data_IF_242910110694
#
_entry.id   IF_242910110694
#
_cell.length_a   1.000
_cell.length_b   1.000
_cell.length_c   1.000
_cell.angle_alpha   90.00
_cell.angle_beta   90.00
_cell.angle_gamma   90.00
#
_symmetry.space_group_name_H-M   'P 1'
#
loop_
_entity.id
_entity.type
_entity.pdbx_description
1 polymer ?
#
# COMPACT_ATOMS: atom_id res chain seq x y z
N UNK A 1 -11.12 3.44 -9.95
CA UNK A 1 -11.03 3.03 -8.52
C UNK A 1 -10.26 1.62 -7.93
N UNK A 2 -10.10 0.65 -9.66
CA UNK A 2 -9.43 -0.59 -9.69
C UNK A 2 -7.84 -0.53 -9.07
N UNK A 3 -7.16 0.78 -9.17
CA UNK A 3 -5.83 1.49 -9.07
C UNK A 3 -5.60 1.69 -7.42
N UNK A 4 -6.61 2.11 -6.84
CA UNK A 4 -6.26 2.04 -5.20
C UNK A 4 -6.35 0.89 -4.26
N UNK A 5 -7.04 -0.01 -5.24
CA UNK A 5 -7.29 -1.24 -4.30
C UNK A 5 -6.23 -2.08 -4.47
N UNK A 6 -5.45 -2.23 -5.88
CA UNK A 6 -4.21 -3.01 -6.33
C UNK A 6 -3.41 -2.08 -5.24
N UNK A 7 -3.23 -0.79 -5.06
CA UNK A 7 -1.86 -0.07 -4.21
C UNK A 7 -2.09 -0.55 -2.58
N UNK A 8 -3.17 -0.32 -2.32
CA UNK A 8 -3.37 -0.70 -1.01
C UNK A 8 -2.76 -2.49 -0.49
N UNK A 9 -3.46 -3.46 -1.77
CA UNK A 9 -3.21 -4.76 -1.72
C UNK A 9 -1.21 -4.78 -1.80
N UNK A 10 -0.80 -3.84 -2.65
CA UNK A 10 0.61 -3.95 -2.70
C UNK A 10 1.46 -3.32 -1.18
N UNK A 11 0.81 -2.43 -0.61
CA UNK A 11 1.38 -1.68 0.68
C UNK A 11 1.28 -3.42 1.58
N UNK A 12 -0.14 -3.79 1.91
CA UNK A 12 -0.65 -5.05 2.66
C UNK A 12 0.48 -6.10 2.49
N UNK A 13 1.01 -6.66 1.28
CA UNK A 13 1.64 -7.81 0.74
C UNK A 13 3.00 -7.17 1.40
N UNK A 14 3.76 -5.48 1.22
CA UNK A 14 4.95 -5.41 1.78
C UNK A 14 5.09 -5.19 2.83
N UNK A 15 4.32 -5.06 3.75
CA UNK A 15 4.14 -5.19 5.16
C UNK A 15 4.64 -6.63 5.21
N UNK A 16 3.46 -7.54 4.89
CA UNK A 16 3.72 -8.97 5.35
C UNK A 16 4.94 -9.39 5.65
N UNK A 17 5.68 -9.32 3.74
CA UNK A 17 6.67 -9.70 3.94
C UNK A 17 7.32 -9.33 4.01
N UNK A 18 7.73 -8.23 4.58
CA UNK A 18 8.48 -7.51 5.81
C UNK A 18 8.24 -7.96 7.07
N UNK A 19 7.63 -8.29 7.08
CA UNK A 19 7.08 -9.02 9.01
C UNK A 19 7.83 -10.39 8.82
N UNK A 20 7.46 -11.45 7.74
CA UNK A 20 8.37 -12.66 7.54
C UNK A 20 9.34 -12.12 7.52
N UNK A 21 10.28 -11.42 6.84
CA UNK A 21 11.79 -11.37 7.10
C UNK A 21 11.97 -10.96 7.97
N UNK A 22 11.53 -9.80 9.16
CA UNK A 22 11.99 -9.50 10.22
C UNK A 22 12.13 -10.46 11.01
N UNK A 23 11.03 -11.25 11.47
CA UNK A 23 11.01 -12.46 12.43
C UNK A 23 11.63 -13.44 12.34
N UNK A 24 11.92 -14.37 10.77
CA UNK A 24 12.49 -15.26 10.32
C UNK A 24 13.51 -15.44 9.22
N UNK A 25 14.66 -14.14 9.27
CA UNK A 25 15.69 -13.72 8.24
C UNK A 25 16.17 -15.06 7.81
N UNK A 26 16.22 -15.86 8.88
CA UNK A 26 17.33 -17.23 8.09
C UNK A 26 16.56 -18.23 6.99
N UNK A 27 14.97 -17.84 7.32
CA UNK A 27 14.58 -18.78 6.40
C UNK A 27 13.76 -18.28 4.90
N UNK A 28 13.74 -16.77 5.31
CA UNK A 28 13.36 -15.79 4.20
C UNK A 28 14.60 -16.20 2.85
N UNK A 29 15.68 -15.92 3.61
CA UNK A 29 16.91 -16.32 3.36
C UNK A 29 17.00 -17.45 2.49
N UNK A 30 16.88 -18.67 3.03
CA UNK A 30 16.72 -20.05 2.62
C UNK A 30 16.12 -20.21 1.25
N UNK A 31 14.65 -19.56 1.50
CA UNK A 31 13.91 -19.46 0.42
C UNK A 31 14.38 -18.90 -0.76
N UNK A 32 14.73 -17.86 -0.74
CA UNK A 32 15.42 -16.84 -1.51
C UNK A 32 16.30 -17.62 -1.85
N UNK A 33 17.67 -17.98 -1.33
CA UNK A 33 18.20 -19.07 -2.29
C UNK A 33 18.26 -20.20 -2.55
N UNK A 34 17.13 -20.42 -2.53
CA UNK A 34 16.56 -21.92 -3.36
C UNK A 34 15.51 -21.09 -4.65
N UNK A 35 15.27 -20.30 -4.83
CA UNK A 35 15.04 -19.51 -6.20
C UNK A 35 16.53 -19.41 -6.82
N UNK A 36 17.27 -18.82 -6.41
CA UNK A 36 18.68 -18.84 -7.08
C UNK A 36 19.17 -20.23 -7.30
N UNK A 37 19.17 -21.31 -6.91
CA UNK A 37 19.42 -22.39 -7.25
C UNK A 37 19.48 -23.10 -8.62
N UNK A 38 18.72 -22.15 -9.30
CA UNK A 38 18.84 -22.29 -10.87
C UNK A 38 19.83 -21.83 -11.79
N UNK A 39 20.53 -20.56 -10.96
CA UNK A 39 21.39 -19.34 -11.28
C UNK A 39 22.89 -19.74 -11.10
N UNK A 40 23.03 -20.32 -10.01
CA UNK A 40 24.12 -20.41 -9.18
C UNK A 40 24.65 -22.10 -8.40
N UNK A 41 25.62 -22.55 -8.56
CA UNK A 41 26.00 -24.09 -7.87
C UNK A 41 26.09 -23.27 -6.65
N UNK A 42 25.90 -25.00 -5.38
CA UNK A 42 26.63 -24.47 -4.38
C UNK A 42 25.58 -23.51 -3.23
N UNK A 43 24.46 -23.13 -3.97
CA UNK A 43 23.97 -22.03 -3.33
C UNK A 43 23.49 -22.48 -1.85
N UNK A 44 23.07 -23.84 -1.68
CA UNK A 44 22.17 -24.58 -0.70
C UNK A 44 23.47 -24.45 0.50
N UNK A 45 25.12 -24.53 0.27
CA UNK A 45 26.13 -24.57 1.19
C UNK A 45 26.39 -23.06 2.01
N UNK A 46 25.34 -22.14 1.44
CA UNK A 46 25.78 -20.35 1.96
C UNK A 46 25.16 -20.73 3.09
N UNK A 47 26.04 -20.47 4.47
CA UNK A 47 25.84 -19.98 5.82
C UNK A 47 25.60 -17.93 5.85
N UNK A 48 24.85 -17.63 6.41
CA UNK A 48 24.78 -16.54 6.63
C UNK A 48 25.29 -15.91 7.50
N UNK A 49 25.98 -14.70 7.30
CA UNK A 49 27.10 -14.19 8.27
C UNK A 49 26.18 -13.26 9.31
N UNK A 50 26.50 -13.47 10.85
CA UNK A 50 25.75 -12.60 11.72
C UNK A 50 25.10 -11.01 11.64
N UNK A 51 26.06 -10.63 10.08
CA UNK A 51 25.81 -9.02 10.23
C UNK A 51 24.48 -9.08 9.24
N UNK A 52 24.68 -10.06 8.30
CA UNK A 52 23.79 -9.70 7.08
C UNK A 52 22.28 -10.54 7.60
N UNK A 53 22.23 -11.65 8.81
CA UNK A 53 20.82 -11.60 9.54
C UNK A 53 20.50 -10.51 10.02
N UNK A 54 21.15 -9.56 10.55
CA UNK A 54 20.61 -8.00 11.50
C UNK A 54 20.19 -7.42 10.21
N UNK A 55 21.38 -7.46 9.42
CA UNK A 55 20.65 -6.19 8.33
C UNK A 55 19.37 -6.69 7.61
N UNK A 56 19.15 -7.78 7.30
CA UNK A 56 17.77 -8.55 6.76
C UNK A 56 16.62 -8.20 7.50
N UNK A 57 17.02 -8.31 8.44
CA UNK A 57 15.95 -8.02 9.71
C UNK A 57 15.16 -6.52 9.81
N UNK A 58 16.42 -6.11 9.64
CA UNK A 58 16.47 -4.29 10.05
C UNK A 58 15.55 -3.70 8.53
N UNK A 59 15.89 -4.53 7.40
CA UNK A 59 14.97 -4.16 5.96
C UNK A 59 13.68 -4.42 6.35
N UNK A 60 13.61 -5.79 7.15
CA UNK A 60 12.24 -6.53 7.08
C UNK A 60 11.39 -5.39 7.99
N UNK A 61 11.50 -4.76 8.72
CA UNK A 61 11.18 -3.99 9.75
C UNK A 61 11.02 -2.53 8.95
N UNK A 62 11.86 -1.95 8.15
CA UNK A 62 11.44 -1.04 7.25
C UNK A 62 10.34 -0.95 6.25
N UNK A 63 10.75 -2.37 5.93
CA UNK A 63 9.19 -2.80 4.66
C UNK A 63 7.98 -2.81 6.11
N UNK A 64 7.97 -3.54 7.23
CA UNK A 64 6.52 -2.98 7.25
C UNK A 64 6.18 -1.57 7.43
N UNK A 65 7.80 -0.68 8.09
CA UNK A 65 6.72 0.65 8.54
C UNK A 65 6.65 1.24 7.30
N UNK A 66 6.86 1.18 5.91
CA UNK A 66 6.69 1.85 4.78
C UNK A 66 5.32 0.99 4.20
N UNK A 67 5.31 -0.18 4.67
CA UNK A 67 3.85 -0.63 3.66
C UNK A 67 2.75 -0.28 4.90
N UNK A 68 2.66 0.15 6.07
CA UNK A 68 1.92 0.59 7.26
C UNK A 68 1.69 1.94 6.61
N UNK A 69 2.59 2.77 6.67
CA UNK A 69 2.56 4.02 6.50
C UNK A 69 2.26 4.66 4.98
N UNK A 70 2.24 3.53 4.17
CA UNK A 70 1.64 3.47 2.53
C UNK A 70 0.06 3.36 2.56
N UNK A 71 -0.54 1.96 3.20
CA UNK A 71 -1.86 1.99 3.65
C UNK A 71 -2.45 2.84 4.39
N UNK A 72 -1.83 3.41 5.30
CA UNK A 72 -2.72 4.65 6.54
C UNK A 72 -2.86 5.62 5.52
N UNK A 73 -2.22 6.24 4.23
CA UNK A 73 -1.98 7.20 3.61
C UNK A 73 -3.11 6.53 2.76
N UNK A 74 -3.23 6.09 1.74
CA UNK A 74 -4.04 5.56 1.32
C UNK A 74 -5.77 5.58 1.59
N UNK A 75 -5.85 4.90 3.14
CA UNK A 75 -6.81 5.23 3.72
C UNK A 75 -7.79 6.58 3.85
N UNK A 76 -6.39 7.28 4.65
CA UNK A 76 -6.79 8.79 4.26
C UNK A 76 -7.30 9.15 3.10
N UNK A 77 -6.94 8.91 2.11
CA UNK A 77 -6.91 10.12 1.07
C UNK A 77 -8.55 9.50 0.40
N UNK A 78 -8.87 8.14 0.96
CA UNK A 78 -9.96 7.51 0.40
C UNK A 78 -11.32 8.16 1.38
N UNK A 79 -10.82 8.59 2.29
CA UNK A 79 -11.87 8.97 3.56
C UNK A 79 -12.15 10.40 2.68
N UNK A 80 -10.88 11.20 2.16
CA UNK A 80 -11.35 12.84 1.95
C UNK A 80 -11.95 12.81 0.80
N UNK A 81 -11.54 11.57 0.04
CA UNK A 81 -12.86 11.80 -1.12
C UNK A 81 -13.99 11.27 -1.24
N UNK A 82 -14.53 10.91 0.00
CA UNK A 82 -15.97 10.36 0.12
C UNK A 82 -16.05 11.74 0.53
N UNK A 83 -16.06 12.15 1.65
CA UNK A 83 -16.53 13.24 1.95
C UNK A 83 -16.31 14.80 1.04
N UNK A 84 -15.45 14.96 -0.13
CA UNK A 84 -15.70 15.66 -0.78
C UNK A 84 -16.85 15.75 -1.94
N UNK A 85 -17.05 14.38 -2.68
CA UNK A 85 -18.62 13.47 -3.31
C UNK A 85 -19.80 14.44 -2.14
N UNK A 86 -20.20 14.09 -1.12
CA UNK A 86 -21.23 14.32 -0.11
C UNK A 86 -21.25 16.22 -0.32
N UNK A 87 -20.32 17.16 -0.06
CA UNK A 87 -20.38 18.25 -0.50
C UNK A 87 -20.43 18.87 -1.49
N UNK A 88 -20.66 18.07 -2.61
CA UNK A 88 -21.06 18.20 -4.01
C UNK A 88 -22.64 18.46 -4.26
N UNK A 89 -23.50 17.98 -3.09
CA UNK A 89 -24.99 17.89 -3.59
C UNK A 89 -25.19 19.65 -3.03
N UNK A 90 -24.92 20.54 -4.00
CA UNK A 90 -25.34 21.81 -4.06
C UNK A 90 -26.96 21.50 -4.21
N UNK A 91 -28.02 22.04 -3.11
CA UNK A 91 -29.16 22.41 -3.72
C UNK A 91 -29.34 23.25 -4.62
N UNK A 92 -29.89 22.85 -5.94
CA UNK A 92 -30.24 24.02 -6.76
C UNK A 92 -31.91 24.77 -6.70
N UNK A 93 -31.47 25.97 -5.81
CA UNK A 93 -32.74 26.78 -6.07
C UNK A 93 -33.17 27.58 -7.31
N UNK A 94 -34.40 26.79 -7.68
CA UNK A 94 -34.94 27.44 -8.75
C UNK A 94 -35.47 28.48 -8.45
N UNK A 95 -34.87 29.68 -8.97
CA UNK A 95 -35.49 30.94 -8.94
C UNK A 95 -36.65 30.76 -10.08
N UNK A 96 -37.80 30.65 -9.79
CA UNK A 96 -38.88 30.71 -10.89
C UNK A 96 -39.07 32.21 -10.79
N UNK A 97 -38.58 32.88 -11.78
CA UNK A 97 -38.82 34.46 -12.48
C UNK A 97 -40.31 34.72 -13.01
N UNK A 98 -40.95 34.99 -12.29
CA UNK A 98 -42.66 35.55 -12.64
C UNK A 98 -42.31 36.37 -13.53
N UNK A 99 -42.04 35.97 -15.12
CA UNK A 99 -42.31 37.40 -16.01
C UNK A 99 -43.64 37.78 -15.92
N UNK A 100 -43.99 39.14 -14.65
CA UNK A 100 -44.87 39.84 -15.41
C UNK A 100 -44.48 40.68 -16.77
N UNK A 101 -45.26 39.88 -17.74
CA UNK A 101 -45.83 40.59 -19.31
C UNK A 101 -47.41 41.09 -19.41
N UNK A 102 -47.32 42.85 -18.82
CA UNK A 102 -48.01 43.79 -18.95
C UNK A 102 -48.24 44.53 -20.09
N UNK A 103 -49.48 44.36 -20.93
CA UNK A 103 -50.09 45.44 -21.42
C UNK A 103 -49.65 45.49 -23.00
N UNK A 104 -50.84 45.53 -24.17
CA UNK A 104 -51.20 45.67 -25.03
C UNK A 104 -50.95 47.43 -25.79
#
# INVERSE_FOLDING_TARGET
>A
MVCSKLLKLCYASSALYGLLTALAPKRSLSLSLKCWHRGFENVSELEPKPWYVRSTRAVGIGMVAAGLAGFALEERARGAAATADADSEVDIVEVDVDGDESDD
#
